data_IF_124742414595
#
_entry.id   IF_124742414595
#
_cell.length_a   1.000
_cell.length_b   1.000
_cell.length_c   1.000
_cell.angle_alpha   90.00
_cell.angle_beta   90.00
_cell.angle_gamma   90.00
#
_symmetry.space_group_name_H-M   'P 1'
#
loop_
_entity.id
_entity.type
_entity.pdbx_description
1 polymer ?
#
# COMPACT_ATOMS: atom_id res chain seq x y z
N UNK A 1 16.24 -2.94 5.68
CA UNK A 1 15.05 -2.73 5.65
C UNK A 1 14.72 -2.28 7.33
N UNK A 2 14.31 -1.10 7.43
CA UNK A 2 13.56 -0.30 8.33
C UNK A 2 11.92 -0.53 8.52
N UNK A 3 11.17 -0.70 9.53
CA UNK A 3 9.57 -0.29 8.80
C UNK A 3 9.14 0.59 10.29
N UNK A 4 8.47 1.25 9.92
CA UNK A 4 7.58 1.96 10.69
C UNK A 4 5.92 2.48 10.48
N UNK A 5 5.35 2.11 11.28
CA UNK A 5 3.73 2.19 10.87
C UNK A 5 3.00 2.71 12.25
N UNK A 6 1.75 3.57 12.33
CA UNK A 6 1.08 4.41 12.75
C UNK A 6 0.40 3.47 14.36
N UNK A 7 -0.50 4.26 14.76
CA UNK A 7 -1.18 3.55 16.18
C UNK A 7 -2.16 2.88 15.76
N UNK A 8 -3.31 3.30 14.41
CA UNK A 8 -4.07 2.13 13.95
C UNK A 8 -3.31 1.18 13.38
N UNK A 9 -2.34 1.50 12.78
CA UNK A 9 -2.34 0.15 12.71
C UNK A 9 -1.56 -0.98 13.73
N UNK A 10 -0.70 -0.65 14.70
CA UNK A 10 -0.90 -1.02 15.53
C UNK A 10 -2.60 -1.45 16.76
N UNK A 11 -3.16 -1.05 16.51
CA UNK A 11 -4.85 -1.31 16.98
C UNK A 11 -5.45 -2.59 15.88
N UNK A 12 -5.35 -2.58 14.68
CA UNK A 12 -5.56 -3.64 13.64
C UNK A 12 -4.49 -4.77 14.19
N UNK A 13 -3.66 -4.78 14.33
CA UNK A 13 -2.76 -6.17 15.08
C UNK A 13 -3.50 -6.67 16.07
N UNK A 14 -3.48 -6.16 16.97
CA UNK A 14 -4.15 -5.87 18.41
C UNK A 14 -6.05 -6.74 18.26
N UNK A 15 -6.93 -6.29 17.25
CA UNK A 15 -7.58 -6.35 16.65
C UNK A 15 -7.68 -7.55 16.15
N UNK A 16 -7.10 -7.93 15.33
CA UNK A 16 -7.13 -9.42 14.45
C UNK A 16 -6.05 -10.48 14.62
N UNK A 17 -5.36 -9.96 16.49
CA UNK A 17 -4.57 -11.19 17.21
C UNK A 17 -3.44 -11.39 16.32
N UNK A 18 -2.85 -10.49 15.56
CA UNK A 18 -1.73 -10.38 14.32
C UNK A 18 -0.45 -10.44 15.37
N UNK A 19 0.72 -10.81 15.04
CA UNK A 19 1.92 -10.26 15.76
C UNK A 19 2.63 -9.26 15.14
N UNK A 20 3.12 -8.36 15.71
CA UNK A 20 4.15 -7.05 15.42
C UNK A 20 5.04 -7.24 14.76
N UNK A 21 5.85 -8.60 14.85
CA UNK A 21 7.19 -9.05 13.73
C UNK A 21 6.38 -9.57 12.41
N UNK A 22 5.01 -9.31 12.44
CA UNK A 22 4.54 -9.62 11.01
C UNK A 22 4.71 -11.06 10.50
N UNK A 23 5.13 -11.89 11.76
CA UNK A 23 5.38 -13.23 11.01
C UNK A 23 4.19 -14.30 11.55
N UNK A 24 3.12 -14.26 10.72
CA UNK A 24 1.96 -14.43 10.33
C UNK A 24 1.88 -15.45 8.80
N UNK A 25 0.70 -15.75 8.40
CA UNK A 25 0.67 -16.50 7.37
C UNK A 25 -0.64 -16.03 6.52
N UNK A 26 -0.54 -15.90 5.15
CA UNK A 26 -1.78 -15.66 4.63
C UNK A 26 -1.52 -16.57 3.25
N UNK A 27 -2.34 -17.16 2.57
CA UNK A 27 -2.56 -17.74 1.64
C UNK A 27 -2.17 -16.31 0.76
N UNK A 28 -1.19 -16.44 -0.81
CA UNK A 28 -1.20 -15.40 -1.47
C UNK A 28 -1.85 -15.87 -2.85
N UNK A 29 -2.79 -15.09 -3.34
CA UNK A 29 -3.98 -15.39 -4.86
C UNK A 29 -2.92 -15.28 -5.51
N UNK A 30 -3.38 -15.68 -7.05
CA UNK A 30 -2.36 -16.08 -8.13
C UNK A 30 -2.25 -14.66 -8.71
N UNK A 31 -2.99 -13.71 -8.37
CA UNK A 31 -2.34 -12.38 -8.69
C UNK A 31 -1.52 -11.62 -8.26
N UNK A 32 -1.49 -11.87 -6.70
CA UNK A 32 0.01 -11.17 -5.93
C UNK A 32 1.49 -12.30 -6.43
N UNK A 33 0.46 -13.76 -6.21
CA UNK A 33 2.38 -14.40 -6.74
C UNK A 33 3.00 -14.08 -8.56
N UNK A 34 1.90 -13.46 -9.42
CA UNK A 34 2.07 -12.67 -10.65
C UNK A 34 3.03 -11.16 -10.12
N UNK A 35 2.38 -10.79 -9.35
CA UNK A 35 3.22 -9.36 -9.24
C UNK A 35 4.80 -9.18 -8.20
N UNK A 36 4.53 -10.83 -7.81
CA UNK A 36 5.92 -11.06 -7.17
C UNK A 36 6.54 -11.64 -7.72
N UNK A 37 6.21 -12.17 -8.59
CA UNK A 37 7.39 -12.73 -9.81
C UNK A 37 7.22 -11.76 -11.17
N UNK A 38 6.99 -10.78 -10.90
CA UNK A 38 7.16 -9.63 -11.89
C UNK A 38 8.42 -8.78 -12.25
N UNK A 39 9.22 -8.71 -13.29
CA UNK A 39 10.39 -8.32 -13.00
C UNK A 39 10.78 -6.68 -12.72
N UNK A 40 11.80 -6.47 -11.89
CA UNK A 40 11.79 -4.98 -11.53
C UNK A 40 12.15 -4.29 -12.58
N UNK A 41 11.72 -3.22 -12.96
CA UNK A 41 12.74 -2.19 -14.04
C UNK A 41 13.13 -0.68 -13.39
N UNK A 42 14.24 -0.39 -13.20
CA UNK A 42 15.03 0.33 -13.63
C UNK A 42 15.22 1.34 -14.66
N UNK A 43 14.58 2.51 -14.30
CA UNK A 43 14.80 3.83 -15.77
C UNK A 43 15.27 5.06 -14.85
N UNK A 44 15.69 6.06 -15.89
CA UNK A 44 15.60 7.24 -15.80
C UNK A 44 14.86 8.26 -14.90
N UNK A 45 13.46 7.65 -15.15
CA UNK A 45 12.57 7.57 -14.71
C UNK A 45 11.90 7.27 -13.02
N UNK A 46 12.45 6.38 -12.49
CA UNK A 46 12.08 5.38 -11.07
C UNK A 46 12.26 4.35 -11.18
N UNK A 47 12.19 3.59 -10.66
CA UNK A 47 11.77 1.89 -10.26
C UNK A 47 10.31 1.47 -10.61
N UNK A 48 9.90 0.69 -11.14
CA UNK A 48 8.34 -0.14 -11.39
C UNK A 48 8.38 -1.76 -11.64
N UNK A 49 7.36 -2.53 -11.59
CA UNK A 49 7.21 -3.91 -12.52
C UNK A 49 7.10 -3.72 -13.57
N UNK A 50 7.20 -4.73 -14.27
CA UNK A 50 7.26 -4.84 -16.07
C UNK A 50 6.19 -4.78 -16.54
N UNK A 51 5.15 -5.26 -15.58
CA UNK A 51 3.84 -5.43 -15.98
C UNK A 51 2.98 -4.30 -15.89
N UNK A 52 3.83 -3.03 -15.28
CA UNK A 52 3.28 -1.82 -14.49
C UNK A 52 3.74 -0.48 -15.62
N UNK A 53 4.89 -1.08 -16.43
CA UNK A 53 5.47 -0.45 -17.36
C UNK A 53 4.34 -0.54 -18.82
N UNK A 54 3.62 -0.76 -18.57
CA UNK A 54 2.38 -0.48 -20.03
C UNK A 54 1.32 0.72 -19.31
N UNK A 55 1.87 1.88 -19.87
CA UNK A 55 1.15 2.94 -19.40
C UNK A 55 0.40 2.88 -19.90
N UNK A 56 -1.41 2.70 -19.66
CA UNK A 56 -2.86 3.22 -20.19
C UNK A 56 -3.05 4.76 -19.95
N UNK A 57 -2.88 5.20 -21.17
CA UNK A 57 -3.28 6.79 -21.07
C UNK A 57 -4.78 6.91 -20.64
N UNK A 58 -5.02 7.97 -19.30
CA UNK A 58 -6.34 7.92 -18.83
C UNK A 58 -7.29 8.37 -19.67
N UNK A 59 -8.27 7.50 -19.86
CA UNK A 59 -9.55 8.04 -20.61
C UNK A 59 -10.62 7.59 -19.73
N UNK A 60 -11.36 9.24 -18.87
CA UNK A 60 -12.07 8.87 -17.90
C UNK A 60 -13.15 7.68 -17.87
N UNK A 61 -13.30 6.38 -16.76
CA UNK A 61 -13.31 5.33 -16.37
C UNK A 61 -12.02 4.39 -15.43
N UNK A 62 -11.69 4.68 -14.56
CA UNK A 62 -10.28 4.26 -13.97
C UNK A 62 -10.88 3.64 -12.77
N UNK A 63 -10.89 2.43 -11.99
CA UNK A 63 -10.80 1.77 -10.69
C UNK A 63 -9.71 0.79 -10.78
N UNK A 64 -9.08 0.16 -11.23
CA UNK A 64 -8.10 -0.91 -11.58
C UNK A 64 -6.64 -0.74 -12.10
N UNK A 65 -5.84 0.42 -12.67
CA UNK A 65 -5.02 0.54 -13.28
C UNK A 65 -3.84 1.61 -12.45
N UNK A 66 -2.68 0.56 -12.67
CA UNK A 66 -1.56 1.25 -11.98
C UNK A 66 -1.38 2.96 -12.61
N UNK A 67 -0.90 4.22 -12.07
CA UNK A 67 -1.14 5.29 -12.14
C UNK A 67 0.43 5.97 -11.80
N UNK A 68 0.99 6.76 -12.63
CA UNK A 68 1.94 7.31 -12.31
C UNK A 68 1.48 9.11 -11.85
N UNK A 69 1.53 9.22 -10.72
CA UNK A 69 1.09 10.45 -10.50
C UNK A 69 1.93 12.17 -10.59
N UNK A 70 3.30 11.67 -11.17
CA UNK A 70 3.94 12.94 -11.10
C UNK A 70 5.32 12.54 -11.98
N UNK A 71 6.10 13.16 -12.72
CA UNK A 71 7.23 12.96 -12.99
C UNK A 71 8.38 12.92 -12.46
N UNK A 72 7.97 12.55 -11.20
CA UNK A 72 9.25 12.49 -10.06
C UNK A 72 8.55 11.01 -8.82
N UNK A 73 8.38 10.36 -10.07
CA UNK A 73 9.20 8.73 -9.64
C UNK A 73 7.88 7.88 -8.72
N UNK A 74 6.70 8.47 -8.47
CA UNK A 74 5.27 7.68 -7.88
C UNK A 74 4.82 6.59 -8.32
N UNK A 75 5.19 5.52 -8.28
CA UNK A 75 4.36 4.33 -8.46
C UNK A 75 3.56 3.97 -7.60
N UNK A 76 2.12 3.99 -7.73
CA UNK A 76 1.15 3.02 -7.15
C UNK A 76 0.63 2.12 -7.92
N UNK A 77 0.67 1.13 -7.10
CA UNK A 77 -0.53 0.08 -7.59
C UNK A 77 -1.82 0.35 -6.20
N UNK A 78 -2.74 0.74 -7.16
CA UNK A 78 -4.36 0.80 -6.68
C UNK A 78 -4.66 -0.81 -6.82
N UNK A 79 -4.84 -1.11 -5.38
CA UNK A 79 -5.06 -2.84 -5.38
C UNK A 79 -7.06 -2.56 -5.21
N UNK A 80 -7.56 -3.73 -6.09
CA UNK A 80 -8.92 -3.93 -4.97
C UNK A 80 -8.49 -5.61 -5.23
N UNK A 81 -8.23 -6.03 -4.18
CA UNK A 81 -9.27 -7.58 -3.67
C UNK A 81 -10.09 -7.76 -3.41
N UNK A 82 -11.11 -7.89 -3.79
CA UNK A 82 -12.36 -8.07 -3.10
C UNK A 82 -12.30 -9.28 -2.32
N UNK A 83 -11.61 -8.73 -0.65
CA UNK A 83 -11.64 -9.82 0.22
C UNK A 83 -13.21 -9.86 1.14
N UNK A 84 -13.22 -10.53 1.32
CA UNK A 84 -15.26 -10.20 2.85
C UNK A 84 -14.70 -10.72 3.67
N UNK A 85 -12.86 -10.24 4.10
CA UNK A 85 -12.65 -9.97 5.65
C UNK A 85 -11.98 -9.22 5.73
N UNK A 86 -11.73 -8.30 6.19
CA UNK A 86 -10.78 -7.36 6.56
C UNK A 86 -9.56 -7.40 7.18
N UNK A 87 -9.74 -8.92 8.07
CA UNK A 87 -8.05 -9.64 8.47
C UNK A 87 -7.51 -9.72 7.61
N UNK A 88 -8.12 -10.43 6.70
CA UNK A 88 -7.00 -11.69 5.62
C UNK A 88 -6.86 -10.10 4.68
N UNK A 89 -7.55 -9.52 4.21
CA UNK A 89 -7.26 -7.90 3.25
C UNK A 89 -6.01 -7.48 4.15
N UNK A 90 -5.91 -7.25 5.38
CA UNK A 90 -4.72 -6.40 6.36
C UNK A 90 -3.51 -7.24 5.86
N UNK A 91 -3.75 -9.03 6.48
CA UNK A 91 -2.67 -9.78 5.98
C UNK A 91 -2.42 -9.60 5.03
N UNK A 92 -2.52 -9.67 4.01
CA UNK A 92 -2.41 -9.87 2.89
C UNK A 92 -1.71 -8.52 1.84
N UNK A 93 -2.10 -7.42 2.53
CA UNK A 93 -1.71 -6.32 1.88
C UNK A 93 0.11 -6.10 2.88
N UNK A 94 0.11 -6.77 3.77
CA UNK A 94 1.46 -6.47 4.45
C UNK A 94 2.14 -7.53 4.00
N UNK A 95 1.75 -8.58 4.02
CA UNK A 95 2.43 -9.19 3.50
C UNK A 95 3.37 -9.50 2.20
N UNK A 96 2.27 -8.83 0.69
CA UNK A 96 2.49 -8.37 -0.50
C UNK A 96 4.09 -7.48 -0.18
N UNK A 97 3.48 -6.26 0.15
CA UNK A 97 3.99 -5.03 0.70
C UNK A 97 6.01 -5.69 1.22
N UNK A 98 6.24 -6.70 2.08
CA UNK A 98 7.28 -7.19 2.61
C UNK A 98 7.92 -8.13 1.86
N UNK A 99 7.13 -8.97 0.68
CA UNK A 99 7.68 -9.53 0.01
C UNK A 99 8.36 -9.16 -1.10
N UNK A 100 7.81 -8.03 -1.31
CA UNK A 100 8.72 -6.51 -2.54
C UNK A 100 9.61 -6.28 -2.18
N UNK A 101 9.67 -5.98 -0.50
CA UNK A 101 10.82 -4.93 -0.30
C UNK A 101 12.01 -6.23 -0.20
N UNK A 102 11.69 -7.20 -0.15
CA UNK A 102 12.98 -8.59 0.36
C UNK A 102 13.18 -8.53 -1.26
N UNK A 103 12.38 -8.60 -2.20
CA UNK A 103 12.48 -8.85 -3.68
C UNK A 103 13.53 -7.56 -3.94
N UNK A 104 13.52 -6.70 -4.19
CA UNK A 104 14.28 -5.52 -3.73
C UNK A 104 15.78 -5.51 -3.58
N UNK A 105 15.88 -5.93 -1.88
CA UNK A 105 16.29 -5.84 -1.04
C UNK A 105 17.04 -7.25 -1.16
N UNK A 106 16.66 -8.42 -2.27
CA UNK A 106 17.94 -9.40 -3.00
C UNK A 106 18.09 -8.91 -4.60
N UNK A 107 17.91 -7.82 -4.39
CA UNK A 107 18.39 -7.60 -6.30
C UNK A 107 19.51 -6.26 -5.58
N UNK A 108 20.02 -6.06 -4.53
CA UNK A 108 20.67 -4.89 -4.15
C UNK A 108 19.93 -3.35 -4.52
N UNK A 109 18.92 -3.48 -4.56
CA UNK A 109 18.10 -2.04 -5.15
C UNK A 109 17.99 -1.05 -3.42
N UNK A 110 18.44 -0.26 -3.67
CA UNK A 110 18.40 0.53 -2.13
C UNK A 110 17.70 1.78 -2.65
N UNK A 111 17.48 2.64 -1.24
CA UNK A 111 16.39 4.00 -1.21
C UNK A 111 15.45 4.19 -2.06
N UNK A 112 14.63 2.83 -1.95
CA UNK A 112 13.37 2.43 -2.06
C UNK A 112 12.46 2.44 -0.69
N UNK A 113 11.45 3.45 -0.78
CA UNK A 113 9.84 3.53 -0.12
C UNK A 113 8.99 2.62 -0.32
N UNK A 114 8.77 1.65 0.44
CA UNK A 114 7.43 1.11 0.27
C UNK A 114 6.18 1.39 1.26
N UNK A 115 5.00 1.82 0.78
CA UNK A 115 4.10 2.12 1.30
C UNK A 115 3.10 1.32 1.20
N UNK A 116 2.47 1.27 2.13
CA UNK A 116 0.71 0.59 2.76
C UNK A 116 -0.15 1.32 3.62
N UNK A 117 -0.95 1.61 2.91
CA UNK A 117 -2.19 2.01 3.30
C UNK A 117 -3.43 1.03 3.71
N UNK A 118 -4.03 1.03 4.55
CA UNK A 118 -5.05 0.42 4.89
C UNK A 118 -6.56 1.03 5.80
N UNK A 119 -7.80 0.91 5.08
CA UNK A 119 -8.49 1.96 5.41
C UNK A 119 -10.09 0.79 5.39
N UNK A 120 -10.21 0.39 6.42
CA UNK A 120 -11.47 -0.97 7.28
C UNK A 120 -12.88 0.62 7.12
N UNK A 121 -13.91 -0.11 6.54
CA UNK A 121 -15.33 0.55 6.20
C UNK A 121 -15.67 1.42 7.20
N UNK A 122 -15.35 1.02 8.66
CA UNK A 122 -15.48 1.97 10.10
C UNK A 122 -14.53 3.16 9.52
N UNK A 123 -12.97 2.80 9.26
CA UNK A 123 -12.42 4.16 9.49
C UNK A 123 -13.04 5.18 8.16
N UNK A 124 -12.90 4.69 7.06
CA UNK A 124 -13.50 5.35 5.81
C UNK A 124 -15.07 5.92 6.05
N UNK A 125 -15.94 5.78 7.10
CA UNK A 125 -17.45 6.13 7.06
C UNK A 125 -16.63 7.13 8.59
N UNK A 126 -15.73 7.60 9.29
CA UNK A 126 -15.49 8.19 10.21
C UNK A 126 -14.44 9.45 9.84
N UNK A 127 -13.84 8.81 8.31
CA UNK A 127 -13.52 10.31 7.78
C UNK A 127 -14.14 10.75 6.88
N UNK A 128 -15.38 10.07 6.41
CA UNK A 128 -16.34 10.84 5.34
C UNK A 128 -17.27 11.76 6.77
N UNK A 129 -17.72 11.12 7.85
CA UNK A 129 -18.58 12.00 8.99
C UNK A 129 -17.62 13.54 8.77
N UNK A 130 -15.98 13.32 9.52
CA UNK A 130 -15.89 14.31 9.93
C UNK A 130 -15.14 15.30 8.68
N UNK A 131 -15.62 14.92 7.26
CA UNK A 131 -14.88 15.93 6.30
C UNK A 131 -16.48 16.42 5.79
N UNK A 132 -18.17 15.83 6.32
CA UNK A 132 -19.40 16.30 6.25
C UNK A 132 -19.62 15.81 4.30
N UNK A 133 -18.85 14.73 4.03
CA UNK A 133 -19.31 13.90 3.07
C UNK A 133 -20.22 12.36 2.90
N UNK A 134 -20.65 12.31 4.56
CA UNK A 134 -21.21 10.99 4.78
C UNK A 134 -22.72 10.94 3.82
N UNK A 135 -22.85 10.62 3.10
CA UNK A 135 -24.30 10.52 2.62
C UNK A 135 -25.11 9.44 2.79
N UNK A 136 -26.39 9.38 3.87
CA UNK A 136 -27.18 8.42 4.23
C UNK A 136 -27.22 6.66 3.37
N UNK A 137 -26.76 6.67 2.52
CA UNK A 137 -26.60 5.38 1.35
C UNK A 137 -25.45 5.06 1.14
N UNK A 138 -24.21 5.65 1.43
CA UNK A 138 -23.26 5.32 1.05
C UNK A 138 -22.64 4.17 1.49
N UNK A 139 -22.19 3.29 0.76
CA UNK A 139 -21.77 1.82 0.79
C UNK A 139 -19.68 1.77 1.11
N UNK A 140 -19.71 1.98 2.36
CA UNK A 140 -17.76 1.86 2.71
C UNK A 140 -17.52 0.34 2.34
N UNK A 141 -16.40 0.34 1.78
CA UNK A 141 -15.68 -0.72 1.11
C UNK A 141 -14.24 -0.91 1.91
N UNK A 142 -13.77 -1.82 1.84
CA UNK A 142 -12.14 -1.54 2.40
C UNK A 142 -11.72 -0.79 1.38
N UNK A 143 -10.46 -0.29 1.77
CA UNK A 143 -9.75 0.65 0.67
C UNK A 143 -8.57 0.57 1.38
N UNK A 144 -7.47 -0.70 0.08
CA UNK A 144 -6.47 -0.38 0.37
C UNK A 144 -5.00 -0.51 -0.71
N UNK A 145 -4.25 0.50 -0.15
CA UNK A 145 -3.01 1.10 -0.74
C UNK A 145 -1.66 0.56 -0.74
N UNK A 146 -1.42 -0.09 -1.94
CA UNK A 146 0.21 -0.32 -2.15
C UNK A 146 0.90 0.15 -2.71
N UNK A 147 1.80 1.02 -1.92
CA UNK A 147 3.19 2.02 -3.44
C UNK A 147 4.85 1.50 -3.33
N UNK A 148 5.38 2.14 -3.89
CA UNK A 148 6.63 1.63 -3.90
C UNK A 148 7.75 3.22 -4.90
N UNK A 149 8.35 3.38 -4.27
CA UNK A 149 8.93 4.60 -5.35
C UNK A 149 10.45 4.98 -4.24
N UNK A 150 11.36 6.09 -5.09
CA UNK A 150 12.55 6.18 -5.31
C UNK A 150 12.41 7.52 -4.67
N UNK A 151 13.28 6.96 -2.91
CA UNK A 151 13.45 7.63 -2.14
C UNK A 151 14.25 9.10 -2.77
N UNK A 152 13.78 10.49 -2.47
CA UNK A 152 14.17 11.67 -2.68
C UNK A 152 15.58 12.52 -1.93
N UNK A 153 16.37 13.12 -2.34
CA UNK A 153 17.46 13.39 -1.75
C UNK A 153 16.71 14.20 -0.22
N UNK A 154 17.42 14.16 0.53
CA UNK A 154 16.93 14.96 1.67
C UNK A 154 15.49 14.28 2.05
N UNK A 155 14.65 13.43 1.23
CA UNK A 155 13.37 12.94 1.96
C UNK A 155 13.39 12.89 3.11
N UNK A 156 12.89 13.01 4.39
CA UNK A 156 13.05 12.44 5.62
C UNK A 156 12.07 11.35 5.58
N UNK A 157 12.59 10.08 7.02
CA UNK A 157 11.31 9.45 7.06
C UNK A 157 10.41 10.00 7.82
N UNK A 158 9.27 9.77 7.01
CA UNK A 158 8.47 10.33 7.18
C UNK A 158 7.67 9.90 8.67
N UNK A 159 7.63 10.68 9.65
CA UNK A 159 6.92 10.61 10.81
C UNK A 159 6.20 10.97 10.47
N UNK A 160 5.01 9.87 10.31
CA UNK A 160 3.53 9.97 9.69
C UNK A 160 2.67 11.12 10.09
N UNK A 161 2.77 12.15 9.04
CA UNK A 161 1.94 13.07 9.24
C UNK A 161 0.80 13.44 10.14
N UNK A 162 0.51 14.12 11.52
CA UNK A 162 -1.21 13.89 12.64
C UNK A 162 -1.91 13.61 11.54
N UNK A 163 -2.32 13.93 10.50
CA UNK A 163 -3.77 13.82 9.72
C UNK A 163 -4.40 12.55 9.05
N UNK A 164 -3.03 11.78 9.12
CA UNK A 164 -3.19 10.01 8.39
C UNK A 164 -3.25 9.46 9.34
N UNK A 165 -3.28 9.83 10.61
CA UNK A 165 -2.67 8.64 11.56
C UNK A 165 -4.22 8.50 12.30
N UNK A 166 -5.19 9.24 11.58
CA UNK A 166 -6.83 8.87 12.13
C UNK A 166 -7.71 7.78 11.43
N UNK A 167 -7.78 7.80 10.43
CA UNK A 167 -8.18 7.28 9.44
C UNK A 167 -7.98 6.16 8.35
N UNK A 168 -6.56 5.83 9.04
CA UNK A 168 -5.86 4.88 7.79
C UNK A 168 -4.90 3.83 8.60
N UNK A 169 -4.49 2.80 8.49
CA UNK A 169 -3.86 1.81 9.16
C UNK A 169 -2.36 2.01 8.18
N UNK A 170 -1.20 2.93 8.66
CA UNK A 170 -0.20 2.94 7.48
C UNK A 170 0.92 1.89 8.37
N UNK A 171 1.94 1.27 7.52
CA UNK A 171 2.79 0.98 7.10
C UNK A 171 3.88 1.40 5.90
N UNK A 172 4.79 1.75 6.29
CA UNK A 172 6.48 2.02 5.77
C UNK A 172 7.01 1.15 6.10
N UNK A 173 8.10 0.72 4.56
CA UNK A 173 9.60 -0.06 4.83
C UNK A 173 10.45 0.74 3.52
N UNK A 174 11.81 0.80 4.39
CA UNK A 174 12.59 1.61 3.29
C UNK A 174 13.58 0.41 3.56
N UNK A 175 14.21 0.32 2.21
CA UNK A 175 15.40 -0.38 1.81
C UNK A 175 16.73 0.49 1.54
#
# INVERSE_FOLDING_TARGET
MKSVYNEIFKQLLIEYNLSDDFSFSVDLPTEVQEILADKILITDLGVTLKSFDKLHQATQEWENQSIIEDSENHFHVEWLIETSDNKKAFMLGIKTLILLADKFQKEKIKGIRFWYSFQTPKLGRLWAIENNLDEEDDKHFISDRLSFYKLRDGEEVISTKKNENEFCALLIIDI
#
